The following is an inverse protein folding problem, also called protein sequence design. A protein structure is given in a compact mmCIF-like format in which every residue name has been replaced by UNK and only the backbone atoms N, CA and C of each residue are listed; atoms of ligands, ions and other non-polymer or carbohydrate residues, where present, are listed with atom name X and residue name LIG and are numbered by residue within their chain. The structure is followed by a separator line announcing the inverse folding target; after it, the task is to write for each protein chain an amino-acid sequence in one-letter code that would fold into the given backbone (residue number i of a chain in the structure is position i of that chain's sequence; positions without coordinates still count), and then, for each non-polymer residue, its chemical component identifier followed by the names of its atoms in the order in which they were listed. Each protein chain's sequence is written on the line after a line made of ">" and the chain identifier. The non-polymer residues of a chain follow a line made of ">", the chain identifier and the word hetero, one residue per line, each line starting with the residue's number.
data_IF_698703535239
#
_entry.id   IF_698703535239
#
_cell.length_a   1.000
_cell.length_b   1.000
_cell.length_c   1.000
_cell.angle_alpha   90.00
_cell.angle_beta   90.00
_cell.angle_gamma   90.00
#
_symmetry.space_group_name_H-M   'P 1'
#
loop_
_entity.id
_entity.type
_entity.pdbx_description
1 polymer ?
#
# COMPACT_ATOMS: atom_id res chain seq x y z
N UNK A 1 17.98 -3.90 -25.60
CA UNK A 1 17.97 -4.96 -24.61
C UNK A 1 17.87 -3.94 -23.21
N UNK A 2 17.36 -3.83 -22.25
CA UNK A 2 17.18 -3.30 -21.16
C UNK A 2 17.73 -3.81 -19.87
N UNK A 3 19.33 -3.17 -19.59
CA UNK A 3 20.46 -3.61 -18.61
C UNK A 3 19.21 -4.36 -17.70
N UNK A 4 19.06 -5.61 -16.89
CA UNK A 4 18.73 -6.45 -15.83
C UNK A 4 19.43 -5.80 -14.83
N UNK A 5 20.28 -5.34 -14.79
CA UNK A 5 20.96 -4.67 -13.57
C UNK A 5 21.45 -3.17 -13.89
N UNK A 6 20.52 -2.19 -13.29
CA UNK A 6 20.05 -0.82 -13.03
C UNK A 6 20.38 -0.98 -11.20
N UNK A 7 21.17 -0.94 -10.68
CA UNK A 7 21.31 -0.98 -9.22
C UNK A 7 21.11 0.31 -8.42
N UNK A 8 20.74 0.85 -9.41
CA UNK A 8 19.77 2.37 -8.75
C UNK A 8 18.66 2.10 -7.86
N UNK A 9 17.55 0.84 -7.68
CA UNK A 9 16.45 0.94 -7.43
C UNK A 9 16.77 -0.28 -5.96
N UNK A 10 18.32 -1.13 -5.73
CA UNK A 10 18.45 -1.98 -5.06
C UNK A 10 18.79 -1.60 -3.93
N UNK A 11 18.90 -0.22 -3.09
CA UNK A 11 20.01 -0.12 -1.89
C UNK A 11 19.46 1.41 -1.67
N UNK A 12 17.98 1.87 -2.10
CA UNK A 12 17.59 3.36 -1.47
C UNK A 12 16.93 3.21 -0.34
N UNK A 13 17.99 4.00 0.78
CA UNK A 13 16.86 4.00 2.20
C UNK A 13 15.47 3.82 2.06
N UNK A 14 14.77 2.92 2.67
CA UNK A 14 13.08 2.96 2.95
C UNK A 14 13.04 3.54 4.03
N UNK A 15 12.45 4.51 3.52
CA UNK A 15 11.34 4.74 4.71
C UNK A 15 10.40 4.39 5.66
N UNK A 16 9.81 5.06 6.62
CA UNK A 16 9.42 4.68 7.24
C UNK A 16 7.84 4.83 6.72
N UNK A 17 6.98 3.19 7.36
CA UNK A 17 5.17 3.19 6.62
C UNK A 17 4.39 4.16 7.25
N UNK A 18 3.53 4.11 6.79
CA UNK A 18 2.24 5.28 7.43
C UNK A 18 1.88 4.59 8.51
N UNK A 19 1.56 5.79 9.63
CA UNK A 19 0.86 5.61 10.92
C UNK A 19 -0.79 5.73 10.48
N UNK A 20 -1.49 4.91 11.59
CA UNK A 20 -2.59 5.61 11.71
C UNK A 20 -3.43 6.71 12.60
N UNK A 21 -2.50 7.61 12.87
CA UNK A 21 -2.50 8.72 12.68
C UNK A 21 -2.49 9.39 12.26
N UNK A 22 -1.81 9.33 11.13
CA UNK A 22 -1.48 10.25 10.27
C UNK A 22 -2.68 10.30 9.21
N UNK A 23 -2.79 9.22 8.60
CA UNK A 23 -4.22 8.73 7.72
C UNK A 23 -5.56 9.17 7.89
N UNK A 24 -5.67 9.14 9.59
CA UNK A 24 -7.44 9.83 10.02
C UNK A 24 -6.91 11.39 9.59
N UNK A 25 -5.80 12.04 8.80
CA UNK A 25 -6.21 13.60 9.28
C UNK A 25 -5.94 13.38 7.20
N UNK A 26 -6.46 12.48 6.66
CA UNK A 26 -6.07 12.65 5.30
C UNK A 26 -7.69 12.64 4.05
N UNK A 27 -8.50 13.27 3.68
CA UNK A 27 -9.53 12.95 2.70
C UNK A 27 -9.44 11.71 2.22
N UNK A 28 -10.56 11.21 1.93
CA UNK A 28 -11.28 9.96 1.33
C UNK A 28 -10.53 9.85 -0.05
N UNK A 29 -10.20 11.24 -0.92
CA UNK A 29 -9.95 10.87 -2.66
C UNK A 29 -7.89 11.43 -1.86
N UNK A 30 -7.25 11.95 -0.52
CA UNK A 30 -6.11 11.30 -0.90
C UNK A 30 -6.07 9.72 -0.49
N UNK A 31 -6.82 9.54 0.47
CA UNK A 31 -6.62 7.48 1.20
C UNK A 31 -6.81 7.55 -0.39
N UNK A 32 -7.42 7.09 -1.24
CA UNK A 32 -8.04 6.45 -2.43
C UNK A 32 -6.63 6.79 -3.49
N UNK A 33 -6.09 8.24 -3.83
CA UNK A 33 -5.27 8.20 -4.29
C UNK A 33 -3.90 7.39 -3.92
N UNK A 34 -3.57 7.63 -3.18
CA UNK A 34 -2.29 6.71 -1.70
C UNK A 34 -2.81 5.18 -2.08
N UNK A 35 -3.83 4.76 -2.07
CA UNK A 35 -4.32 3.33 -2.41
C UNK A 35 -3.35 2.97 -3.41
N UNK A 36 -3.74 3.64 -4.44
CA UNK A 36 -2.88 3.27 -6.17
C UNK A 36 -1.37 3.58 -6.24
N UNK A 37 -1.13 4.51 -5.10
CA UNK A 37 0.50 4.56 -5.21
C UNK A 37 0.90 3.43 -4.30
N UNK A 38 0.32 2.94 -3.23
CA UNK A 38 1.12 1.93 -2.48
C UNK A 38 0.92 0.51 -3.48
N UNK A 39 -0.03 0.36 -4.09
CA UNK A 39 -0.89 -0.56 -5.23
C UNK A 39 0.28 -1.44 -6.19
N UNK A 40 0.70 -0.03 -6.67
CA UNK A 40 2.01 -0.10 -8.16
C UNK A 40 3.00 -0.23 -7.44
N UNK A 41 3.45 -0.07 -6.34
CA UNK A 41 4.90 -0.31 -5.48
C UNK A 41 4.18 -1.56 -4.92
N UNK A 42 3.15 -2.22 -4.40
CA UNK A 42 3.41 -3.66 -3.98
C UNK A 42 3.27 -4.64 -5.17
N UNK A 43 2.62 -4.32 -6.36
CA UNK A 43 3.29 -4.95 -7.59
C UNK A 43 4.65 -5.27 -8.37
N UNK A 44 5.03 -3.86 -8.18
CA UNK A 44 6.70 -3.58 -8.50
C UNK A 44 7.58 -4.86 -7.87
N UNK A 45 7.45 -4.24 -6.37
CA UNK A 45 7.87 -5.27 -5.36
C UNK A 45 7.81 -6.89 -5.63
N UNK A 46 7.07 -7.19 -5.71
CA UNK A 46 6.18 -8.59 -5.81
C UNK A 46 6.98 -9.30 -7.55
N UNK A 47 6.86 -8.43 -8.48
CA UNK A 47 7.73 -8.72 -9.74
C UNK A 47 8.85 -9.18 -9.11
N UNK A 48 9.80 -8.18 -8.64
CA UNK A 48 11.05 -8.11 -8.28
C UNK A 48 11.22 -9.22 -7.69
N UNK A 49 10.65 -9.34 -6.49
CA UNK A 49 11.32 -10.77 -5.87
C UNK A 49 10.96 -11.80 -6.90
N UNK A 50 9.54 -11.92 -7.53
CA UNK A 50 9.65 -13.18 -8.52
C UNK A 50 11.04 -13.18 -9.27
N UNK A 51 11.48 -12.05 -10.07
CA UNK A 51 12.31 -12.36 -10.83
C UNK A 51 13.79 -12.34 -10.25
N UNK A 52 14.19 -12.00 -8.62
CA UNK A 52 15.15 -12.47 -7.80
C UNK A 52 15.26 -13.63 -7.64
N UNK A 53 13.79 -14.42 -7.38
CA UNK A 53 14.07 -15.80 -7.03
C UNK A 53 14.35 -16.72 -8.32
N UNK A 54 13.50 -16.18 -9.36
CA UNK A 54 14.29 -17.07 -10.49
C UNK A 54 15.76 -17.10 -10.81
N UNK A 55 16.52 -16.19 -10.35
CA UNK A 55 17.64 -16.12 -10.75
C UNK A 55 18.71 -16.31 -9.39
N UNK A 56 18.25 -17.33 -8.40
CA UNK A 56 18.68 -17.37 -7.20
C UNK A 56 19.09 -16.04 -6.36
N UNK A 57 18.73 -14.91 -6.48
CA UNK A 57 19.17 -14.10 -5.97
C UNK A 57 18.29 -13.32 -4.39
N UNK A 58 18.76 -13.08 -3.82
CA UNK A 58 17.88 -12.22 -2.57
C UNK A 58 17.35 -10.82 -2.79
N UNK A 59 16.33 -11.26 -2.00
CA UNK A 59 15.67 -10.08 -2.22
C UNK A 59 16.07 -8.83 -1.52
N UNK A 60 16.70 -7.79 -1.82
CA UNK A 60 17.27 -6.23 -0.81
C UNK A 60 15.73 -5.96 -0.11
N UNK A 61 16.18 -5.75 0.79
CA UNK A 61 14.95 -4.98 1.92
C UNK A 61 13.70 -5.84 1.77
N UNK A 62 13.81 -7.16 2.65
CA UNK A 62 12.23 -7.42 2.81
C UNK A 62 11.33 -6.95 3.15
N UNK A 63 11.84 -6.15 4.52
CA UNK A 63 10.76 -5.50 5.22
C UNK A 63 10.13 -4.51 4.57
N UNK A 64 10.57 -3.92 3.11
CA UNK A 64 9.46 -3.21 2.19
C UNK A 64 8.13 -3.77 1.78
N UNK A 65 8.10 -4.91 1.24
CA UNK A 65 6.92 -5.38 1.06
C UNK A 65 5.58 -5.21 2.12
N UNK A 66 5.91 -6.27 3.78
CA UNK A 66 5.40 -5.71 4.67
C UNK A 66 5.49 -3.93 5.15
N UNK A 67 5.88 -3.24 4.78
CA UNK A 67 5.77 -1.94 5.34
C UNK A 67 4.68 -1.55 4.42
N UNK A 68 4.80 -1.60 3.22
CA UNK A 68 3.63 -1.36 1.74
C UNK A 68 2.33 -2.00 2.13
N UNK A 69 2.01 -3.49 2.68
CA UNK A 69 0.90 -3.96 3.00
C UNK A 69 0.53 -3.48 4.22
N UNK A 70 1.32 -3.03 5.23
CA UNK A 70 0.61 -2.63 6.35
C UNK A 70 0.36 -1.36 6.45
N UNK A 71 0.89 -0.38 5.69
CA UNK A 71 0.10 1.37 5.08
C UNK A 71 -1.69 0.84 4.31
N UNK A 72 -1.57 0.04 3.21
CA UNK A 72 -2.63 -0.40 2.92
C UNK A 72 -3.61 -1.04 3.90
N UNK A 73 -3.49 -1.71 4.48
CA UNK A 73 -4.42 -2.11 6.23
C UNK A 73 -4.86 -1.10 6.92
N UNK A 74 -3.77 -0.10 7.42
CA UNK A 74 -4.29 1.16 7.85
C UNK A 74 -5.00 2.23 7.03
N UNK A 75 -4.80 2.35 5.75
CA UNK A 75 -6.12 3.09 5.00
C UNK A 75 -7.67 2.36 4.94
N UNK A 76 -7.30 0.93 4.78
CA UNK A 76 -9.50 0.24 4.97
C UNK A 76 -9.51 0.25 6.26
N UNK A 77 -8.48 0.41 7.27
CA UNK A 77 -8.71 0.49 8.71
C UNK A 77 -9.67 1.41 9.14
N UNK A 78 -8.56 3.26 8.79
CA UNK A 78 -9.53 4.27 8.93
C UNK A 78 -10.59 4.55 8.44
N UNK A 79 -10.45 3.94 6.91
CA UNK A 79 -12.21 4.34 5.82
C UNK A 79 -12.75 3.50 6.95
N UNK A 80 -12.83 1.89 7.45
CA UNK A 80 -13.83 1.07 8.17
C UNK A 80 -14.14 2.22 9.78
N UNK A 81 -13.58 2.23 9.68
CA UNK A 81 -13.54 3.30 11.51
C UNK A 81 -14.63 4.60 11.06
N UNK A 82 -14.53 5.48 9.98
CA UNK A 82 -15.56 6.50 8.91
C UNK A 82 -16.63 5.99 9.03
N UNK A 83 -16.62 4.92 8.47
CA UNK A 83 -18.09 3.68 7.99
C UNK A 83 -19.03 3.39 9.34
N UNK A 84 -18.24 3.55 10.51
CA UNK A 84 -18.89 2.75 11.47
C UNK A 84 -19.38 4.25 12.19
N UNK A 85 -19.01 5.31 11.94
CA UNK A 85 -19.27 6.56 12.60
C UNK A 85 -20.75 7.18 12.27
N UNK A 86 -20.71 6.45 10.58
CA UNK A 86 -21.71 7.41 9.67
C UNK A 86 -22.90 6.98 10.86
N UNK A 87 -23.73 8.13 10.50
CA UNK A 87 -25.18 7.69 11.02
C UNK A 87 -26.09 7.24 9.88
N UNK A 88 -26.03 7.90 8.82
CA UNK A 88 -27.31 7.48 7.67
C UNK A 88 -26.51 6.07 7.41
N UNK A 89 -27.38 4.76 7.69
CA UNK A 89 -27.30 3.81 7.29
C UNK A 89 -26.80 3.51 5.73
N UNK A 90 -27.54 4.22 4.99
CA UNK A 90 -27.18 4.01 3.42
C UNK A 90 -25.82 3.97 3.27
N UNK A 91 -25.59 5.76 3.48
CA UNK A 91 -24.24 6.14 3.47
C UNK A 91 -23.26 5.29 4.34
N UNK A 92 -23.16 4.78 5.50
CA UNK A 92 -22.38 3.65 5.74
C UNK A 92 -22.17 2.24 5.29
N UNK A 93 -23.41 1.78 4.14
CA UNK A 93 -23.28 0.72 3.26
C UNK A 93 -22.59 1.15 1.97
N UNK A 94 -22.78 2.22 1.69
CA UNK A 94 -21.99 2.28 0.63
C UNK A 94 -19.92 2.55 1.03
N UNK A 95 -20.01 3.49 1.74
CA UNK A 95 -18.51 3.05 2.31
C UNK A 95 -18.13 2.14 2.51
N UNK A 96 -18.63 0.91 3.37
CA UNK A 96 -18.18 -0.50 3.46
C UNK A 96 -17.71 -0.57 2.25
N UNK A 97 -19.42 -0.33 1.16
CA UNK A 97 -19.06 -1.26 -0.36
C UNK A 97 -17.84 -0.43 -0.93
N UNK A 98 -17.25 0.59 -1.06
CA UNK A 98 -16.64 1.11 -1.36
C UNK A 98 -14.88 0.81 -1.13
N UNK A 99 -14.82 0.51 0.16
CA UNK A 99 -13.76 0.11 1.19
C UNK A 99 -13.25 -1.45 0.62
N UNK A 100 -14.63 -2.31 0.59
CA UNK A 100 -14.23 -3.44 0.23
C UNK A 100 -13.84 -3.35 -1.38
N UNK A 101 -14.41 -2.51 -2.09
CA UNK A 101 -13.27 -2.25 -3.44
C UNK A 101 -12.65 -2.07 -3.69
N UNK A 102 -11.43 -1.65 -2.78
CA UNK A 102 -10.06 -1.39 -2.89
C UNK A 102 -8.87 -2.48 -2.73
#
# INVERSE_FOLDING_TARGET
>A
MWNLQSPILINLSTGRGWKASELRLKSWDDLHKLWFVLLKEKNLLMTQRQMLHSQNLRFPNPDRIPKVRKSMSRIKHVLTERAIVEPDPRRSAELKRMINAL
#
